data_IF_563527534941
#
_entry.id   IF_563527534941
#
_cell.length_a   1.000
_cell.length_b   1.000
_cell.length_c   1.000
_cell.angle_alpha   90.00
_cell.angle_beta   90.00
_cell.angle_gamma   90.00
#
_symmetry.space_group_name_H-M   'P 1'
#
loop_
_entity.id
_entity.type
_entity.pdbx_description
1 polymer ?
#
# COMPACT_ATOMS: atom_id res chain seq x y z
N UNK A 1 6.36 2.63 -8.74
CA UNK A 1 4.86 3.04 -9.66
C UNK A 1 4.47 3.90 -8.92
N UNK A 2 3.58 4.50 -9.84
CA UNK A 2 3.20 5.70 -9.44
C UNK A 2 1.75 5.34 -9.26
N UNK A 3 0.57 5.74 -8.65
CA UNK A 3 -0.59 5.43 -8.95
C UNK A 3 -1.50 6.65 -8.96
N UNK A 4 -2.58 6.45 -9.86
CA UNK A 4 -2.89 7.63 -10.46
C UNK A 4 -4.71 7.02 -10.07
N UNK A 5 -5.58 8.36 -10.12
CA UNK A 5 -6.90 8.24 -10.12
C UNK A 5 -7.53 9.12 -10.68
N UNK A 6 -8.68 9.51 -11.71
CA UNK A 6 -9.58 10.41 -11.93
C UNK A 6 -10.51 10.90 -10.92
N UNK A 7 -9.92 12.26 -10.55
CA UNK A 7 -10.94 13.28 -9.67
C UNK A 7 -12.63 13.10 -10.41
N UNK A 8 -13.55 13.14 -9.83
CA UNK A 8 -15.10 13.87 -10.66
C UNK A 8 -14.53 14.85 -11.78
N UNK A 9 -13.82 15.83 -11.75
CA UNK A 9 -13.49 16.46 -12.39
C UNK A 9 -12.58 15.83 -14.03
N UNK A 10 -12.16 14.79 -14.27
CA UNK A 10 -11.59 13.63 -15.31
C UNK A 10 -9.96 14.64 -14.85
N UNK A 11 -10.02 15.22 -14.06
CA UNK A 11 -8.29 15.15 -13.57
C UNK A 11 -7.49 13.97 -12.81
N UNK A 12 -6.11 13.60 -13.79
CA UNK A 12 -5.24 12.83 -12.97
C UNK A 12 -4.41 13.18 -11.74
N UNK A 13 -4.90 12.76 -10.84
CA UNK A 13 -4.20 12.97 -9.68
C UNK A 13 -3.13 11.55 -9.06
N UNK A 14 -2.09 12.26 -8.64
CA UNK A 14 -1.45 11.04 -7.98
C UNK A 14 -1.88 10.87 -6.62
N UNK A 15 -2.05 9.96 -6.30
CA UNK A 15 -2.30 9.60 -4.57
C UNK A 15 -1.07 9.15 -3.72
N UNK A 16 -0.35 8.09 -4.31
CA UNK A 16 0.53 7.82 -3.87
C UNK A 16 1.76 7.78 -4.83
N UNK A 17 3.12 7.28 -4.45
CA UNK A 17 4.23 6.36 -4.80
C UNK A 17 5.01 5.60 -3.91
N UNK A 18 4.75 4.30 -4.99
CA UNK A 18 5.58 2.88 -4.05
C UNK A 18 6.96 3.02 -4.83
N UNK A 19 7.53 2.70 -4.31
CA UNK A 19 9.51 2.77 -5.04
C UNK A 19 9.98 1.22 -4.46
N UNK A 20 9.03 0.19 -4.24
CA UNK A 20 9.18 -0.75 -3.88
C UNK A 20 9.94 -1.17 -2.48
N UNK A 21 10.07 -0.02 -1.66
CA UNK A 21 10.02 -0.15 -0.07
C UNK A 21 9.32 0.78 0.54
N UNK A 22 9.26 2.16 0.18
CA UNK A 22 8.79 3.23 0.65
C UNK A 22 7.32 3.45 -0.16
N UNK A 23 6.54 3.64 1.02
CA UNK A 23 5.07 4.73 0.16
C UNK A 23 5.16 5.67 0.69
N UNK A 24 5.02 6.88 -0.51
CA UNK A 24 4.44 8.28 0.05
C UNK A 24 3.26 8.42 -0.55
N UNK A 25 3.19 9.63 0.21
CA UNK A 25 1.43 10.22 -0.54
C UNK A 25 2.09 11.15 -1.74
N UNK A 26 1.19 12.00 -2.26
CA UNK A 26 1.16 13.39 -3.16
C UNK A 26 2.00 14.34 -2.77
N UNK A 27 2.19 14.25 -1.43
CA UNK A 27 3.16 15.28 -0.58
C UNK A 27 4.54 14.93 -0.28
N UNK A 28 4.68 13.53 -0.70
CA UNK A 28 6.33 12.96 -0.68
C UNK A 28 6.68 12.63 1.20
N UNK A 29 5.26 12.76 1.60
CA UNK A 29 5.39 12.14 2.96
C UNK A 29 5.40 10.54 3.25
N UNK A 30 6.50 10.11 4.17
CA UNK A 30 6.11 8.45 4.02
C UNK A 30 4.78 8.16 4.62
N UNK A 31 3.97 7.08 4.08
CA UNK A 31 2.69 6.33 4.78
C UNK A 31 3.34 5.52 5.30
N UNK A 32 3.80 4.64 4.57
CA UNK A 32 4.22 2.81 4.88
C UNK A 32 5.41 2.89 4.51
N UNK A 33 6.27 1.36 5.39
CA UNK A 33 7.68 0.88 4.49
C UNK A 33 6.77 -0.53 4.31
N UNK A 34 7.52 -1.26 3.14
CA UNK A 34 7.19 -2.92 2.97
C UNK A 34 8.94 -3.25 2.60
N UNK A 35 8.91 -4.43 3.06
CA UNK A 35 10.63 -5.61 3.05
C UNK A 35 9.95 -6.59 2.58
N UNK A 36 9.64 -6.68 1.44
CA UNK A 36 9.00 -7.70 1.22
C UNK A 36 8.20 -8.67 1.66
N UNK A 37 7.73 -8.81 2.79
CA UNK A 37 6.86 -9.78 3.76
C UNK A 37 5.90 -8.88 4.75
N UNK A 38 6.59 -7.66 5.30
CA UNK A 38 6.21 -7.02 6.59
C UNK A 38 5.55 -6.02 5.72
N UNK A 39 4.20 -5.05 5.78
CA UNK A 39 3.95 -3.61 5.98
C UNK A 39 3.67 -2.96 7.22
N UNK A 40 4.67 -1.72 7.34
CA UNK A 40 4.46 -1.19 8.50
C UNK A 40 4.07 0.44 8.05
N UNK A 41 3.01 0.56 9.19
CA UNK A 41 3.19 2.40 8.88
C UNK A 41 4.15 3.32 9.13
N UNK A 42 3.88 4.61 9.15
CA UNK A 42 4.92 5.47 9.12
C UNK A 42 5.71 5.71 10.72
N UNK A 43 5.12 5.17 11.22
CA UNK A 43 5.45 4.82 12.98
C UNK A 43 6.20 3.37 13.52
N UNK A 44 6.48 2.91 12.34
CA UNK A 44 6.51 1.07 12.26
C UNK A 44 6.12 0.16 12.71
N UNK A 45 4.83 0.56 13.21
CA UNK A 45 3.70 -0.87 13.78
C UNK A 45 3.23 -1.44 12.18
N UNK A 46 3.75 -2.71 12.35
CA UNK A 46 3.22 -3.98 11.49
C UNK A 46 1.55 -3.71 11.60
N UNK A 47 1.22 -3.42 10.04
CA UNK A 47 0.08 -3.56 9.44
C UNK A 47 -0.68 -4.78 8.77
N UNK A 48 0.31 -5.62 8.17
CA UNK A 48 0.44 -6.56 7.60
C UNK A 48 1.18 -7.11 6.85
N UNK A 49 1.10 -8.36 6.33
CA UNK A 49 1.90 -9.67 6.16
C UNK A 49 1.45 -9.79 4.95
N UNK A 50 2.47 -10.00 4.03
CA UNK A 50 2.41 -10.99 2.64
C UNK A 50 3.84 -12.32 2.18
N UNK A 51 3.12 -13.06 1.92
CA UNK A 51 3.47 -14.61 1.70
C UNK A 51 3.90 -14.38 0.32
N UNK A 52 3.92 -13.96 -0.65
CA UNK A 52 3.96 -14.05 -1.98
C UNK A 52 2.72 -13.98 -2.94
N UNK A 53 1.81 -14.56 -1.96
CA UNK A 53 0.46 -14.54 -2.96
C UNK A 53 -0.19 -14.13 -2.68
N UNK A 54 -0.38 -13.56 -0.81
CA UNK A 54 -1.65 -12.86 0.12
C UNK A 54 -0.97 -11.99 0.97
N UNK A 55 -1.85 -10.93 1.04
CA UNK A 55 -1.67 -9.90 2.17
C UNK A 55 -3.06 -10.63 3.13
N UNK A 56 -2.23 -10.29 4.72
CA UNK A 56 -3.01 -10.70 6.35
C UNK A 56 -2.88 -9.61 6.86
N UNK A 57 -3.78 -9.26 7.37
CA UNK A 57 -4.21 -8.28 8.63
C UNK A 57 -3.78 -8.93 9.84
N UNK A 58 -3.19 -8.53 10.79
CA UNK A 58 -2.72 -8.57 11.93
C UNK A 58 -3.24 -9.92 12.98
N UNK A 59 -4.73 -10.01 12.66
CA UNK A 59 -4.99 -11.55 12.63
C UNK A 59 -5.49 -12.64 12.28
N UNK A 60 -4.52 -12.67 11.03
CA UNK A 60 -3.82 -13.46 9.66
C UNK A 60 -4.47 -13.31 8.90
N UNK A 61 -5.97 -13.12 9.05
CA UNK A 61 -7.17 -13.09 7.83
C UNK A 61 -6.70 -12.62 6.43
N UNK A 62 -6.93 -13.01 5.45
CA UNK A 62 -6.37 -12.54 4.10
C UNK A 62 -7.25 -12.01 3.89
N UNK A 63 -7.02 -10.40 3.40
CA UNK A 63 -7.89 -8.98 2.98
C UNK A 63 -7.60 -8.95 1.87
N UNK A 64 -6.07 -9.85 0.76
CA UNK A 64 -6.15 -8.89 -0.16
C UNK A 64 -5.57 -10.63 -0.86
N UNK A 65 -5.73 -11.21 -2.02
CA UNK A 65 -5.01 -12.29 -3.09
C UNK A 65 -4.42 -11.45 -4.34
N UNK A 66 -2.97 -11.23 -4.77
CA UNK A 66 -2.40 -10.22 -5.40
C UNK A 66 -1.21 -10.88 -5.94
N UNK A 67 -1.54 -11.32 -7.32
CA UNK A 67 -0.64 -11.72 -8.34
C UNK A 67 1.07 -10.29 -7.66
N UNK A 68 2.17 -11.17 -7.49
CA UNK A 68 3.68 -10.39 -6.93
C UNK A 68 3.70 -9.41 -6.88
N UNK A 69 2.86 -8.54 -8.47
CA UNK A 69 3.66 -7.25 -8.82
C UNK A 69 2.40 -6.38 -8.14
N UNK A 70 1.35 -6.32 -8.56
CA UNK A 70 0.30 -5.35 -7.80
C UNK A 70 0.00 -4.95 -6.35
N UNK A 71 0.18 -6.21 -5.34
CA UNK A 71 -0.06 -6.10 -4.00
C UNK A 71 0.07 -5.28 -3.51
N UNK A 72 1.08 -4.29 -3.46
CA UNK A 72 1.96 -3.53 -2.45
C UNK A 72 0.87 -2.17 -2.49
N UNK A 73 0.61 -1.39 -3.52
CA UNK A 73 0.31 -0.57 -3.66
C UNK A 73 -1.30 -0.43 -3.21
N UNK A 74 -2.27 -1.23 -3.61
CA UNK A 74 -3.44 -1.29 -3.11
C UNK A 74 -3.06 -0.98 -1.49
N UNK A 75 -3.02 -1.92 -0.99
CA UNK A 75 -2.74 -2.41 0.44
C UNK A 75 -2.58 -0.99 1.60
N UNK A 76 -1.71 -0.08 0.88
CA UNK A 76 -1.72 1.25 1.56
C UNK A 76 -2.77 2.04 1.40
N UNK A 77 -4.16 1.60 0.60
CA UNK A 77 -4.66 2.44 0.46
C UNK A 77 -6.36 1.85 0.91
N UNK A 78 -5.92 0.86 1.24
CA UNK A 78 -7.06 -0.23 2.21
C UNK A 78 -6.31 0.60 3.63
N UNK A 79 -5.18 0.46 4.44
CA UNK A 79 -5.09 1.03 5.50
C UNK A 79 -5.19 2.32 5.78
N UNK A 80 -5.63 3.15 4.91
CA UNK A 80 -6.05 4.05 4.79
C UNK A 80 -7.67 4.30 5.08
N UNK A 81 -8.67 3.68 4.67
CA UNK A 81 -9.94 3.51 4.21
C UNK A 81 -10.73 3.01 5.86
N UNK A 82 -9.87 2.37 7.00
CA UNK A 82 -10.70 2.36 8.08
C UNK A 82 -10.59 3.01 9.13
#
# INVERSE_FOLDING_TARGET
MRNEYFNKNNDLKTVARFDGKTLRDAFSRKIATFDGKVLRDASLKKVATFDGQNLRDASSKIILSADAEVGIVVMAFVAELI
#
